data_IF_614502603926
#
_entry.id   IF_614502603926
#
_cell.length_a   1.000
_cell.length_b   1.000
_cell.length_c   1.000
_cell.angle_alpha   90.00
_cell.angle_beta   90.00
_cell.angle_gamma   90.00
#
_symmetry.space_group_name_H-M   'P 1'
#
loop_
_entity.id
_entity.type
_entity.pdbx_description
1 polymer ?
#
# COMPACT_ATOMS: atom_id res chain seq x y z
N UNK A 1 -7.95 -14.62 -16.12
CA UNK A 1 -8.11 -15.29 -14.62
C UNK A 1 -6.86 -14.58 -13.73
N UNK A 2 -7.82 -14.50 -12.81
CA UNK A 2 -6.99 -13.71 -11.35
C UNK A 2 -6.61 -15.30 -10.80
N UNK A 3 -4.98 -16.02 -10.76
CA UNK A 3 -4.69 -16.81 -9.84
C UNK A 3 -4.99 -17.27 -8.57
N UNK A 4 -5.48 -18.25 -7.99
CA UNK A 4 -5.65 -18.58 -6.72
C UNK A 4 -4.75 -17.90 -5.55
N UNK A 5 -3.21 -18.12 -5.90
CA UNK A 5 -2.16 -17.92 -5.33
C UNK A 5 -2.18 -15.73 -5.47
N UNK A 6 -2.43 -15.95 -6.78
CA UNK A 6 -2.57 -13.82 -6.49
C UNK A 6 -3.21 -13.58 -5.11
N UNK A 7 -4.39 -13.78 -5.44
CA UNK A 7 -5.36 -13.76 -4.33
C UNK A 7 -5.35 -13.54 -2.92
N UNK A 8 -4.67 -14.84 -2.22
CA UNK A 8 -4.38 -15.09 -1.49
C UNK A 8 -2.65 -14.47 -0.75
N UNK A 9 -2.28 -13.73 -2.18
CA UNK A 9 -0.86 -13.05 -1.88
C UNK A 9 -1.47 -11.77 -1.31
N UNK A 10 -2.48 -11.30 -1.83
CA UNK A 10 -2.93 -9.89 -1.85
C UNK A 10 -3.45 -9.59 -0.39
N UNK A 11 -4.55 -11.22 -0.16
CA UNK A 11 -5.26 -11.25 1.75
C UNK A 11 -3.88 -11.06 2.52
N UNK A 12 -2.33 -11.60 2.35
CA UNK A 12 -1.25 -11.56 3.39
C UNK A 12 -1.07 -9.96 3.24
N UNK A 13 -1.06 -9.49 2.23
CA UNK A 13 -0.38 -8.13 2.57
C UNK A 13 -1.51 -7.34 3.06
N UNK A 14 -2.85 -7.47 2.63
CA UNK A 14 -3.71 -6.87 3.15
C UNK A 14 -3.58 -7.12 5.15
N UNK A 15 -3.48 -8.77 5.60
CA UNK A 15 -3.52 -8.60 7.00
C UNK A 15 -1.76 -8.41 7.90
N UNK A 16 -1.07 -7.56 6.75
CA UNK A 16 -0.25 -7.21 7.18
C UNK A 16 0.22 -5.63 7.35
N UNK A 17 -0.39 -4.76 6.42
CA UNK A 17 -1.22 -3.70 6.58
C UNK A 17 -1.97 -3.44 7.83
N UNK A 18 -3.15 -4.06 7.87
CA UNK A 18 -3.67 -4.88 9.23
C UNK A 18 -3.62 -3.96 10.42
N UNK A 19 -2.03 -5.25 10.60
CA UNK A 19 -0.90 -5.64 12.06
C UNK A 19 -0.54 -4.41 12.09
N UNK A 20 0.20 -4.19 10.84
CA UNK A 20 1.04 -2.85 10.92
C UNK A 20 0.76 -1.58 11.64
N UNK A 21 1.20 -1.29 12.98
CA UNK A 21 1.39 0.28 14.12
C UNK A 21 2.60 1.17 12.82
N UNK A 22 1.66 1.93 11.84
CA UNK A 22 2.36 2.29 11.24
C UNK A 22 3.31 3.79 12.23
N UNK A 23 4.23 3.53 11.99
CA UNK A 23 5.21 5.12 13.45
C UNK A 23 4.32 6.82 13.01
N UNK A 24 4.05 7.12 14.27
CA UNK A 24 3.30 8.62 14.36
C UNK A 24 4.36 9.20 13.25
N UNK A 25 4.49 10.25 12.29
CA UNK A 25 5.26 10.83 12.17
C UNK A 25 5.01 12.15 12.96
N UNK A 26 5.95 12.94 13.05
CA UNK A 26 6.38 14.03 14.44
C UNK A 26 6.77 13.64 16.06
N UNK A 27 7.06 11.80 16.06
CA UNK A 27 7.35 11.72 17.89
C UNK A 27 8.93 11.69 17.05
N UNK A 28 9.31 12.12 16.05
CA UNK A 28 11.12 12.64 16.26
C UNK A 28 12.00 12.90 17.27
N UNK A 29 12.58 12.51 17.09
CA UNK A 29 13.42 13.55 18.63
C UNK A 29 13.80 14.77 17.54
N UNK A 30 13.20 15.90 18.28
CA UNK A 30 12.92 17.73 17.88
C UNK A 30 14.44 17.75 18.08
N UNK A 31 15.69 17.83 18.87
CA UNK A 31 16.98 17.77 18.91
C UNK A 31 18.21 16.76 19.25
N UNK A 32 19.17 16.68 18.55
CA UNK A 32 20.14 15.88 18.70
C UNK A 32 20.47 14.79 17.71
N UNK A 33 21.12 14.09 17.71
CA UNK A 33 21.72 13.11 17.01
C UNK A 33 20.12 11.84 16.96
N UNK A 34 20.26 11.91 15.12
CA UNK A 34 18.68 11.08 14.73
C UNK A 34 16.96 12.09 14.80
N UNK A 35 17.77 13.18 15.08
CA UNK A 35 16.95 14.44 14.95
C UNK A 35 16.76 14.29 13.05
N UNK A 36 15.45 14.71 12.65
CA UNK A 36 15.63 14.99 11.34
C UNK A 36 15.04 16.94 10.96
N UNK A 37 15.47 17.43 10.06
CA UNK A 37 14.83 18.67 9.35
C UNK A 37 13.26 18.90 9.30
N UNK A 38 12.88 19.61 10.40
CA UNK A 38 11.40 19.81 10.59
C UNK A 38 11.34 21.70 10.70
N UNK A 39 10.90 22.08 9.54
CA UNK A 39 10.18 24.09 9.77
C UNK A 39 8.88 23.91 10.11
N UNK A 40 8.06 22.74 10.37
CA UNK A 40 6.58 22.39 10.87
C UNK A 40 6.63 22.31 12.98
N UNK A 41 5.64 23.45 12.88
CA UNK A 41 5.53 23.45 14.57
C UNK A 41 3.86 22.98 15.27
N UNK A 42 3.38 22.61 14.02
CA UNK A 42 2.10 22.06 14.16
C UNK A 42 1.45 20.37 14.27
N UNK A 43 2.74 19.74 14.97
CA UNK A 43 2.50 18.48 15.12
C UNK A 43 0.94 18.13 15.65
N UNK A 44 0.76 18.88 16.93
CA UNK A 44 -0.51 18.30 17.42
C UNK A 44 -1.77 18.38 16.42
N UNK A 45 -1.68 18.91 15.28
CA UNK A 45 -2.64 18.85 14.31
C UNK A 45 -2.50 17.50 13.13
N UNK A 46 -0.86 17.33 12.74
CA UNK A 46 -0.64 16.49 12.21
C UNK A 46 -0.78 15.55 12.58
N UNK A 47 -0.82 14.94 13.86
CA UNK A 47 -0.95 13.69 14.56
C UNK A 47 -2.21 13.20 13.84
N UNK A 48 -3.90 13.91 13.59
CA UNK A 48 -4.87 13.59 13.24
C UNK A 48 -4.85 13.16 11.85
N UNK A 49 -3.92 13.40 11.21
CA UNK A 49 -3.60 13.57 9.58
C UNK A 49 -2.96 12.97 8.86
N UNK A 50 -1.93 12.24 9.77
CA UNK A 50 -0.12 11.51 9.51
C UNK A 50 -0.38 10.70 8.42
N UNK A 51 -1.76 10.09 8.38
CA UNK A 51 -2.18 9.38 6.65
C UNK A 51 -2.11 9.93 5.30
N UNK A 52 -2.19 11.22 5.75
CA UNK A 52 -2.71 12.52 4.41
C UNK A 52 -0.89 12.12 3.20
N UNK A 53 0.24 12.36 3.56
CA UNK A 53 1.49 12.30 2.46
C UNK A 53 0.68 10.88 1.91
N UNK A 54 1.18 9.80 2.86
CA UNK A 54 1.01 8.67 2.52
C UNK A 54 -0.10 8.02 1.48
N UNK A 55 -1.48 8.75 1.78
CA UNK A 55 -2.45 8.81 1.35
C UNK A 55 -2.10 9.03 -0.22
N UNK A 56 -2.02 10.49 -0.32
CA UNK A 56 -1.29 11.78 -1.46
C UNK A 56 -0.37 10.63 -2.81
N UNK A 57 0.48 10.04 -1.78
CA UNK A 57 1.51 9.61 -2.79
C UNK A 57 1.03 7.93 -3.31
N UNK A 58 0.07 6.99 -2.38
CA UNK A 58 -0.75 6.04 -3.26
C UNK A 58 -1.50 6.53 -3.94
N UNK A 59 -2.23 7.65 -3.99
CA UNK A 59 -2.89 8.20 -5.74
C UNK A 59 -2.22 8.50 -6.58
N UNK A 60 -1.13 9.17 -6.47
CA UNK A 60 0.01 9.91 -7.71
C UNK A 60 0.34 8.59 -8.10
N UNK A 61 0.61 7.16 -7.40
CA UNK A 61 1.18 6.33 -8.04
C UNK A 61 -0.13 5.10 -9.06
N UNK A 62 -1.22 5.46 -8.46
CA UNK A 62 -2.35 5.03 -9.12
C UNK A 62 -2.90 6.07 -10.36
N UNK A 63 -2.75 7.36 -9.94
CA UNK A 63 -3.40 7.66 -11.55
C UNK A 63 -2.25 7.12 -13.05
N UNK A 64 -1.27 6.63 -12.90
CA UNK A 64 -0.67 6.26 -14.03
C UNK A 64 -0.83 4.48 -14.41
N UNK A 65 -1.09 4.00 -13.79
CA UNK A 65 -1.45 2.66 -13.74
C UNK A 65 -3.27 2.93 -14.22
N UNK A 66 -3.49 3.42 -13.72
CA UNK A 66 -5.16 3.45 -14.47
C UNK A 66 -5.22 3.56 -15.96
N UNK A 67 -4.53 4.77 -15.72
CA UNK A 67 -4.78 5.73 -17.55
C UNK A 67 -3.96 4.00 -18.38
N UNK A 68 -2.86 3.49 -18.08
CA UNK A 68 -2.50 1.99 -18.81
C UNK A 68 -3.71 1.48 -18.60
N UNK A 69 -4.35 0.79 -17.69
CA UNK A 69 -5.67 0.29 -17.35
C UNK A 69 -6.54 0.38 -16.35
N UNK A 70 -7.37 1.55 -16.64
CA UNK A 70 -8.52 1.69 -16.64
C UNK A 70 -9.55 0.41 -15.12
N UNK A 71 -9.36 -0.76 -15.95
CA UNK A 71 -10.27 -2.00 -15.30
C UNK A 71 -9.72 -2.22 -13.74
N UNK A 72 -8.50 -1.27 -13.47
CA UNK A 72 -7.73 -1.72 -11.99
C UNK A 72 -8.80 -1.94 -10.93
N UNK A 73 -9.48 -0.43 -11.02
CA UNK A 73 -10.29 0.04 -10.19
C UNK A 73 -11.37 -0.04 -9.81
N UNK A 74 -11.69 -0.33 -10.94
CA UNK A 74 -13.44 -1.03 -11.54
C UNK A 74 -14.17 -1.71 -10.21
N UNK A 75 -13.56 -3.02 -9.51
CA UNK A 75 -14.37 -3.33 -8.71
C UNK A 75 -14.32 -2.34 -7.03
N UNK A 76 -13.34 -1.47 -7.18
CA UNK A 76 -13.66 -0.29 -6.28
C UNK A 76 -14.57 0.63 -6.62
N UNK A 77 -15.05 0.53 -7.35
CA UNK A 77 -15.90 2.08 -7.82
C UNK A 77 -17.34 1.33 -8.22
N UNK A 78 -17.41 0.17 -8.82
CA UNK A 78 -18.73 0.10 -9.50
C UNK A 78 -19.93 -0.98 -8.48
N UNK A 79 -18.58 -1.88 -7.39
CA UNK A 79 -19.80 -3.00 -7.22
C UNK A 79 -19.77 -2.44 -5.49
N UNK A 80 -19.86 -0.86 -5.58
CA UNK A 80 -20.12 -0.73 -3.63
C UNK A 80 -20.48 0.22 -3.44
N UNK A 81 -22.39 0.86 -3.08
CA UNK A 81 -22.47 1.69 -3.20
C UNK A 81 -21.93 3.15 -2.09
N UNK A 82 -20.89 2.58 -1.27
CA UNK A 82 -20.00 3.79 -0.94
C UNK A 82 -18.72 2.64 -1.15
N UNK A 83 -17.74 3.46 -1.23
CA UNK A 83 -15.79 3.15 -2.05
C UNK A 83 -15.68 2.25 -0.64
N UNK A 84 -15.59 0.76 -0.89
CA UNK A 84 -15.53 -0.72 -0.28
C UNK A 84 -13.99 -0.98 -0.58
N UNK A 85 -12.61 -0.77 0.27
CA UNK A 85 -11.57 -1.12 -0.08
C UNK A 85 -11.27 -2.53 0.54
N UNK A 86 -12.31 -3.30 0.81
CA UNK A 86 -12.74 -4.48 1.29
C UNK A 86 -12.98 -5.98 0.16
N UNK A 87 -11.79 -6.46 0.09
CA UNK A 87 -11.48 -7.56 -1.21
C UNK A 87 -12.59 -8.88 -0.53
N UNK A 88 -13.62 -9.12 -0.52
CA UNK A 88 -14.75 -10.24 -0.65
C UNK A 88 -14.32 -11.17 -1.47
N UNK A 89 -13.64 -12.05 -0.91
CA UNK A 89 -13.66 -13.43 -1.47
C UNK A 89 -13.95 -14.99 -0.50
N UNK A 90 -14.23 -15.88 -1.28
CA UNK A 90 -14.64 -16.86 -0.78
C UNK A 90 -13.13 -17.64 -0.29
N UNK A 91 -12.04 -17.48 -0.47
CA UNK A 91 -11.09 -17.70 0.09
C UNK A 91 -10.49 -17.66 1.57
N UNK A 92 -10.10 -18.83 2.33
CA UNK A 92 -10.00 -18.94 3.61
C UNK A 92 -8.53 -17.59 3.91
N UNK A 93 -8.09 -16.81 4.83
CA UNK A 93 -7.67 -16.25 5.76
C UNK A 93 -5.87 -16.96 5.54
N UNK A 94 -4.74 -17.02 4.81
CA UNK A 94 -3.88 -17.31 5.07
C UNK A 94 -2.97 -16.97 6.44
N UNK A 95 -2.88 -18.12 7.24
CA UNK A 95 -2.60 -17.85 8.82
C UNK A 95 -1.13 -18.23 8.89
N UNK A 96 -0.19 -17.29 9.23
CA UNK A 96 0.92 -17.01 9.80
C UNK A 96 2.21 -16.71 8.56
N UNK A 97 2.11 -16.98 7.61
CA UNK A 97 3.04 -16.49 6.53
C UNK A 97 2.98 -15.25 6.05
N UNK A 98 4.28 -14.77 6.36
CA UNK A 98 4.82 -13.45 6.07
C UNK A 98 4.38 -13.06 4.58
N UNK A 99 3.80 -11.84 4.08
CA UNK A 99 3.71 -11.40 2.60
C UNK A 99 4.97 -11.37 1.98
N UNK A 100 5.31 -12.01 0.81
CA UNK A 100 6.50 -11.92 -0.31
C UNK A 100 6.41 -10.83 -1.37
N UNK A 101 7.25 -9.88 -1.85
CA UNK A 101 7.37 -9.36 -2.57
C UNK A 101 7.46 -10.15 -3.67
N UNK A 102 6.95 -9.24 -4.75
CA UNK A 102 6.74 -9.87 -5.96
C UNK A 102 8.35 -9.99 -6.38
N UNK A 103 8.70 -11.09 -6.78
CA UNK A 103 9.84 -11.73 -7.59
C UNK A 103 9.15 -11.02 -9.00
N UNK A 104 10.60 -9.94 -9.37
CA UNK A 104 10.60 -9.63 -10.57
C UNK A 104 11.18 -10.41 -11.39
N UNK A 105 10.26 -11.16 -12.28
CA UNK A 105 10.29 -11.75 -13.66
C UNK A 105 11.64 -11.15 -14.38
N UNK A 106 12.41 -12.25 -14.07
CA UNK A 106 14.18 -11.94 -14.84
C UNK A 106 13.84 -11.74 -16.38
N UNK A 107 14.14 -10.46 -16.33
CA UNK A 107 14.23 -9.96 -17.82
C UNK A 107 15.23 -10.59 -18.57
N UNK A 108 14.74 -11.39 -19.41
CA UNK A 108 15.82 -12.42 -20.22
C UNK A 108 16.63 -11.54 -21.04
N UNK A 109 17.96 -10.65 -20.16
CA UNK A 109 18.91 -10.61 -21.31
C UNK A 109 19.76 -11.57 -22.42
N UNK A 110 18.73 -11.29 -23.53
CA UNK A 110 19.61 -11.43 -24.61
C UNK A 110 20.59 -10.88 -24.78
N UNK A 111 21.91 -11.54 -24.62
CA UNK A 111 23.23 -11.11 -24.88
C UNK A 111 23.25 -11.63 -26.34
N UNK A 112 23.24 -9.78 -27.04
CA UNK A 112 23.59 -9.88 -28.32
C UNK A 112 25.06 -10.50 -28.51
N UNK A 113 24.85 -11.03 -30.02
CA UNK A 113 26.16 -12.10 -30.54
C UNK A 113 26.71 -10.57 -30.64
#
# INVERSE_FOLDING_TARGET
MTSKHSVLRALKWKDAFGKAKFPQLGNEIPEGPGSKYTNFSLQHIMEKYNFIPSMLVQREFLLPLCLKNPTLVQDAFLTTPRYSYTIETNFSHPSGEKPEPLKESAATVTKGH
#
